data_IF_346797999557
#
_entry.id   IF_346797999557
#
_cell.length_a   1.000
_cell.length_b   1.000
_cell.length_c   1.000
_cell.angle_alpha   90.00
_cell.angle_beta   90.00
_cell.angle_gamma   90.00
#
_symmetry.space_group_name_H-M   'P 1'
#
loop_
_entity.id
_entity.type
_entity.pdbx_description
1 polymer ?
#
# COMPACT_ATOMS: atom_id res chain seq x y z
N UNK A 1 5.45 16.91 -14.19
CA UNK A 1 5.68 17.24 -12.86
C UNK A 1 5.01 16.03 -12.05
N UNK A 2 5.35 15.48 -10.85
CA UNK A 2 4.60 14.59 -9.98
C UNK A 2 3.62 15.78 -9.26
N UNK A 3 2.39 14.67 -9.07
CA UNK A 3 1.11 15.85 -8.08
C UNK A 3 1.24 14.49 -6.67
N UNK A 4 1.68 15.04 -5.74
CA UNK A 4 1.55 14.53 -4.06
C UNK A 4 0.73 15.50 -3.13
N UNK A 5 -0.33 14.23 -3.10
CA UNK A 5 -1.23 14.36 -2.39
C UNK A 5 -0.79 13.64 -0.68
N UNK A 6 -1.83 14.09 0.33
CA UNK A 6 -1.56 13.61 1.75
C UNK A 6 -3.10 13.03 2.22
N UNK A 7 -3.37 12.33 2.98
CA UNK A 7 -4.58 12.63 3.42
C UNK A 7 -4.64 11.25 4.72
N UNK A 8 -4.87 11.50 5.83
CA UNK A 8 -5.42 11.14 7.24
C UNK A 8 -6.85 11.04 7.52
N UNK A 9 -6.54 10.93 9.02
CA UNK A 9 -8.04 11.09 9.88
C UNK A 9 -8.55 13.06 9.64
N UNK A 10 -7.30 13.44 9.95
CA UNK A 10 -7.60 14.90 10.12
C UNK A 10 -8.20 16.16 8.93
N UNK A 11 -8.17 15.35 8.09
CA UNK A 11 -8.73 15.88 6.61
C UNK A 11 -9.92 16.26 6.39
N UNK A 12 -10.22 17.13 6.31
CA UNK A 12 -11.99 17.20 6.39
C UNK A 12 -12.33 16.32 4.97
N UNK A 13 -13.60 16.19 5.17
CA UNK A 13 -14.30 15.22 4.12
C UNK A 13 -14.69 15.69 2.53
N UNK A 14 -14.83 17.46 2.77
CA UNK A 14 -14.91 17.86 1.33
C UNK A 14 -13.20 17.77 0.75
N UNK A 15 -12.49 17.97 1.90
CA UNK A 15 -11.14 17.96 1.07
C UNK A 15 -10.51 16.42 0.80
N UNK A 16 -11.16 15.69 1.56
CA UNK A 16 -10.87 14.06 1.00
C UNK A 16 -11.39 13.83 -0.19
N UNK A 17 -12.50 14.16 -0.59
CA UNK A 17 -13.48 13.96 -1.90
C UNK A 17 -12.63 14.87 -3.12
N UNK A 18 -12.28 16.11 -2.73
CA UNK A 18 -11.78 16.49 -3.69
C UNK A 18 -9.93 15.81 -4.23
N UNK A 19 -9.71 15.27 -3.29
CA UNK A 19 -8.15 14.38 -3.32
C UNK A 19 -8.34 13.04 -4.14
N UNK A 20 -9.69 12.49 -3.74
CA UNK A 20 -10.32 11.75 -4.61
C UNK A 20 -10.50 11.45 -5.33
N UNK A 21 -11.19 12.60 -6.48
CA UNK A 21 -11.69 13.08 -7.77
C UNK A 21 -10.05 13.23 -8.36
N UNK A 22 -9.25 14.11 -7.59
CA UNK A 22 -8.38 14.21 -8.61
C UNK A 22 -7.70 13.28 -8.51
N UNK A 23 -7.27 12.15 -7.84
CA UNK A 23 -6.43 10.90 -8.09
C UNK A 23 -7.17 9.73 -9.02
N UNK A 24 -8.10 9.92 -9.21
CA UNK A 24 -8.78 9.25 -10.63
C UNK A 24 -9.16 9.97 -11.96
N UNK A 25 -8.41 11.00 -11.73
CA UNK A 25 -7.90 11.80 -13.36
C UNK A 25 -6.62 11.02 -13.93
N UNK A 26 -6.38 10.30 -14.88
CA UNK A 26 -4.87 9.62 -15.40
C UNK A 26 -4.62 10.86 -16.70
N UNK A 27 -4.44 12.08 -16.07
CA UNK A 27 -3.90 12.88 -16.76
C UNK A 27 -2.19 13.61 -16.73
N UNK A 28 -1.94 13.17 -15.03
CA UNK A 28 -0.57 12.85 -14.89
C UNK A 28 -0.39 11.72 -13.92
N UNK A 29 1.05 11.69 -13.47
CA UNK A 29 1.28 10.78 -12.30
C UNK A 29 1.14 11.40 -10.90
N UNK A 30 0.57 10.44 -9.93
CA UNK A 30 0.19 10.87 -9.19
C UNK A 30 0.39 10.30 -7.82
N UNK A 31 0.87 10.55 -6.83
CA UNK A 31 0.91 9.97 -5.42
C UNK A 31 0.04 10.36 -4.10
N UNK A 32 -0.09 9.53 -3.86
CA UNK A 32 -1.17 9.73 -2.63
C UNK A 32 -0.06 8.59 -1.42
N UNK A 33 0.01 9.76 -0.28
CA UNK A 33 0.38 9.22 1.31
C UNK A 33 -0.67 9.00 1.70
N UNK A 34 -1.17 7.79 2.37
CA UNK A 34 -2.28 7.84 3.72
C UNK A 34 -1.70 7.00 4.48
N UNK A 35 -2.15 6.98 5.70
CA UNK A 35 -2.19 6.27 6.92
C UNK A 35 -2.73 4.92 6.81
N UNK A 36 -2.50 3.74 6.76
CA UNK A 36 -3.14 2.36 6.66
C UNK A 36 -4.63 2.45 7.48
N UNK A 37 -4.89 3.49 8.59
CA UNK A 37 -6.21 3.55 9.44
C UNK A 37 -7.16 4.41 7.70
N UNK A 38 -7.00 5.39 7.21
CA UNK A 38 -7.41 5.79 6.38
C UNK A 38 -7.55 5.36 5.23
N UNK A 39 -6.67 4.07 4.41
CA UNK A 39 -6.83 3.36 3.61
C UNK A 39 -7.54 2.52 3.96
N UNK A 40 -7.83 2.31 4.93
CA UNK A 40 -8.59 1.05 5.29
C UNK A 40 -10.39 0.81 5.37
N UNK A 41 -10.57 2.91 5.76
CA UNK A 41 -12.07 3.20 6.22
C UNK A 41 -12.23 3.89 4.36
N UNK A 42 -11.73 3.45 3.33
CA UNK A 42 -12.84 3.80 2.12
C UNK A 42 -12.00 4.31 1.50
N UNK A 43 -10.87 4.25 0.83
CA UNK A 43 -10.72 5.22 -0.50
C UNK A 43 -11.05 4.67 -1.42
N UNK A 44 -11.94 5.39 -2.24
CA UNK A 44 -12.98 4.83 -3.75
C UNK A 44 -11.54 5.57 -4.60
N UNK A 45 -10.41 4.45 -4.72
CA UNK A 45 -9.72 5.42 -5.94
C UNK A 45 -9.24 4.00 -7.03
N UNK A 46 -9.87 3.47 -7.90
CA UNK A 46 -9.75 2.91 -9.00
C UNK A 46 -8.36 3.32 -9.92
N UNK A 47 -7.73 4.00 -9.81
CA UNK A 47 -6.90 3.95 -10.97
C UNK A 47 -5.17 4.01 -10.27
N UNK A 48 -5.53 3.07 -9.20
CA UNK A 48 -4.09 2.85 -7.88
C UNK A 48 -3.60 1.54 -8.98
N UNK A 49 -2.37 1.54 -9.80
CA UNK A 49 -1.92 0.77 -10.21
C UNK A 49 -0.46 0.36 -9.23
N UNK A 50 0.01 0.78 -8.33
CA UNK A 50 1.44 0.38 -7.24
C UNK A 50 0.93 1.01 -5.90
N UNK A 51 1.19 0.27 -4.92
CA UNK A 51 1.15 0.27 -3.80
C UNK A 51 2.31 0.25 -2.58
N UNK A 52 2.76 0.87 -2.03
CA UNK A 52 3.98 0.87 -1.45
C UNK A 52 3.88 0.75 0.23
N UNK A 53 3.68 -0.33 0.84
CA UNK A 53 4.01 -0.81 2.16
C UNK A 53 5.39 0.08 2.66
N UNK A 54 5.47 1.12 2.97
CA UNK A 54 6.61 2.18 3.88
C UNK A 54 6.58 1.97 5.27
N UNK A 55 5.63 1.51 6.10
CA UNK A 55 5.66 1.16 7.56
C UNK A 55 5.46 -0.48 7.44
N UNK A 56 6.03 -1.12 8.63
CA UNK A 56 5.40 -2.32 9.06
C UNK A 56 4.00 -2.43 9.76
N UNK A 57 4.10 -3.51 8.99
CA UNK A 57 2.45 -3.55 10.14
C UNK A 57 1.67 -5.43 10.02
N UNK A 58 1.20 -5.83 11.02
CA UNK A 58 0.86 -7.60 10.89
C UNK A 58 -1.27 -7.10 10.60
N UNK A 59 -1.65 -6.34 10.67
CA UNK A 59 -2.96 -6.97 10.68
C UNK A 59 -3.51 -6.91 9.41
N UNK A 60 -4.02 -8.78 9.17
CA UNK A 60 -4.20 -9.13 7.74
C UNK A 60 -5.39 -8.31 7.21
N UNK A 61 -6.18 -8.01 8.05
CA UNK A 61 -7.48 -7.06 7.55
C UNK A 61 -6.90 -5.61 6.77
N UNK A 62 -5.95 -5.02 7.35
CA UNK A 62 -5.53 -4.31 6.62
C UNK A 62 -4.77 -4.33 5.53
N UNK A 63 -3.89 -5.36 5.10
CA UNK A 63 -3.30 -6.42 4.37
C UNK A 63 -4.51 -6.53 3.13
N UNK A 64 -5.98 -7.64 3.75
CA UNK A 64 -6.80 -7.47 2.59
C UNK A 64 -7.23 -6.16 2.34
N UNK A 65 -7.39 -5.51 3.00
CA UNK A 65 -8.01 -4.01 2.34
C UNK A 65 -7.29 -3.04 1.73
N UNK A 66 -5.70 -2.94 1.51
CA UNK A 66 -5.17 -2.44 0.89
C UNK A 66 -5.17 -3.02 -0.56
N UNK A 67 -4.65 -4.32 -0.18
CA UNK A 67 -4.37 -5.25 -1.83
C UNK A 67 -6.05 -5.31 -2.44
N UNK A 68 -7.10 -5.21 -1.78
CA UNK A 68 -8.27 -5.32 -2.60
C UNK A 68 -8.87 -4.10 -3.39
N UNK A 69 -8.59 -2.83 -2.79
CA UNK A 69 -8.27 -1.80 -3.67
C UNK A 69 -7.14 -1.84 -4.72
N UNK A 70 -6.04 -1.79 -4.17
CA UNK A 70 -5.12 -2.11 -5.85
C UNK A 70 -5.66 -2.96 -6.53
N UNK A 71 -6.35 -4.19 -6.40
CA UNK A 71 -7.02 -5.08 -7.38
C UNK A 71 -8.45 -4.33 -8.02
N UNK A 72 -8.67 -3.37 -7.91
CA UNK A 72 -10.25 -2.80 -8.37
C UNK A 72 -9.92 -2.54 -9.89
N UNK A 73 -10.89 -3.35 -10.75
CA UNK A 73 -10.93 -2.96 -12.48
C UNK A 73 -11.36 -1.43 -12.62
N UNK A 74 -10.38 -1.06 -13.36
CA UNK A 74 -10.00 0.04 -14.48
C UNK A 74 -9.50 0.16 -15.39
N UNK A 75 -10.27 0.96 -16.20
CA UNK A 75 -10.12 0.87 -17.95
C UNK A 75 -8.60 0.82 -18.20
N UNK A 76 -7.67 0.12 -18.91
CA UNK A 76 -5.82 0.08 -18.76
C UNK A 76 -5.59 -0.33 -17.96
N UNK A 77 -6.06 -1.43 -16.48
CA UNK A 77 -5.48 -1.68 -15.72
C UNK A 77 -5.56 -3.10 -15.94
N UNK A 78 -4.62 -3.79 -15.65
CA UNK A 78 -4.35 -5.25 -15.78
C UNK A 78 -3.93 -6.04 -14.68
N UNK A 79 -3.58 -5.26 -13.90
CA UNK A 79 -2.52 -5.78 -13.13
C UNK A 79 -2.28 -4.42 -11.83
N UNK A 80 -1.80 -4.89 -10.72
CA UNK A 80 -1.35 -3.79 -9.46
C UNK A 80 -0.31 -4.58 -9.13
N UNK A 81 0.83 -3.93 -9.17
CA UNK A 81 2.07 -4.17 -8.19
C UNK A 81 1.88 -3.68 -6.60
N UNK A 82 2.53 -4.53 -5.86
CA UNK A 82 2.61 -4.23 -4.32
C UNK A 82 4.43 -4.34 -4.05
N UNK A 83 4.95 -3.17 -3.46
CA UNK A 83 6.20 -3.30 -3.14
C UNK A 83 6.05 -3.28 -1.30
N UNK A 84 6.09 -3.99 -0.50
CA UNK A 84 6.99 -4.07 0.67
C UNK A 84 7.92 -4.22 1.00
N UNK A 85 8.02 -2.93 1.61
CA UNK A 85 9.58 -2.38 2.11
C UNK A 85 9.92 -3.10 3.51
N UNK A 86 10.40 -3.91 3.80
CA UNK A 86 10.81 -4.21 4.90
C UNK A 86 12.64 -4.22 5.37
N UNK A 87 12.31 -3.74 6.81
CA UNK A 87 13.99 -3.10 7.17
C UNK A 87 14.32 -4.43 8.23
N UNK A 88 15.31 -4.88 7.65
CA UNK A 88 16.36 -5.48 8.67
C UNK A 88 17.44 -4.87 9.24
N UNK A 89 17.06 -4.32 10.72
CA UNK A 89 18.02 -3.22 11.22
C UNK A 89 19.77 -4.06 11.88
N UNK A 90 18.99 -5.28 12.10
CA UNK A 90 20.02 -6.26 12.86
C UNK A 90 20.48 -7.53 11.93
N UNK A 91 21.35 -7.81 11.19
CA UNK A 91 21.29 -9.13 10.30
C UNK A 91 21.27 -10.36 11.18
N UNK A 92 21.77 -10.15 12.77
CA UNK A 92 22.34 -11.30 13.34
C UNK A 92 20.76 -11.33 14.04
N UNK A 93 19.44 -10.36 14.71
CA UNK A 93 18.47 -10.13 15.19
C UNK A 93 17.17 -10.49 14.42
N UNK A 94 16.77 -12.02 14.14
CA UNK A 94 15.60 -12.29 13.63
C UNK A 94 14.43 -12.44 13.99
N UNK A 95 14.35 -11.87 15.29
CA UNK A 95 13.82 -11.74 16.29
C UNK A 95 13.05 -9.86 16.27
N UNK A 96 13.53 -9.18 15.49
CA UNK A 96 13.15 -7.57 15.11
C UNK A 96 11.56 -7.89 14.88
N UNK A 97 10.79 -6.72 15.55
CA UNK A 97 9.34 -6.77 15.37
C UNK A 97 8.74 -6.70 13.69
N UNK A 98 9.89 -5.68 12.86
CA UNK A 98 9.67 -5.56 12.00
C UNK A 98 9.77 -6.77 10.74
N UNK A 99 10.74 -7.56 11.33
CA UNK A 99 10.78 -8.97 10.25
C UNK A 99 9.98 -10.23 10.67
N UNK A 100 9.25 -9.91 11.93
CA UNK A 100 8.28 -10.90 12.35
C UNK A 100 6.81 -10.26 11.73
N UNK A 101 6.50 -9.01 11.79
CA UNK A 101 5.46 -8.32 10.89
C UNK A 101 5.51 -8.85 9.59
N UNK A 102 6.69 -8.94 8.92
CA UNK A 102 6.74 -9.13 7.44
C UNK A 102 6.51 -10.69 7.31
N UNK A 103 7.31 -11.35 7.79
CA UNK A 103 6.63 -12.73 8.09
C UNK A 103 5.01 -13.19 8.12
N UNK A 104 4.19 -12.81 8.70
CA UNK A 104 3.16 -12.95 9.33
C UNK A 104 2.58 -12.34 7.34
N UNK A 105 2.70 -11.03 7.12
CA UNK A 105 2.52 -10.81 6.21
C UNK A 105 3.02 -12.04 4.30
N UNK A 106 3.60 -12.56 4.64
CA UNK A 106 4.65 -13.14 3.68
C UNK A 106 3.52 -14.36 3.91
N UNK A 107 3.16 -14.89 5.24
CA UNK A 107 2.41 -16.23 4.89
C UNK A 107 1.58 -16.15 4.76
N UNK A 108 0.15 -14.33 4.70
CA UNK A 108 -0.99 -14.43 3.83
C UNK A 108 -0.65 -13.79 2.61
N UNK A 109 0.70 -13.86 1.95
CA UNK A 109 0.60 -13.74 0.59
C UNK A 109 1.01 -15.23 -0.30
N UNK A 110 1.42 -16.28 0.46
CA UNK A 110 1.17 -17.52 0.02
C UNK A 110 0.04 -18.08 0.46
N UNK A 111 -0.88 -18.01 1.16
CA UNK A 111 -1.92 -18.58 1.20
C UNK A 111 -2.91 -18.20 -0.13
N UNK A 112 -2.60 -16.89 -0.21
CA UNK A 112 -4.04 -16.23 -1.19
C UNK A 112 -2.83 -16.59 -2.13
N UNK A 113 -1.75 -17.28 -3.16
CA UNK A 113 -1.03 -17.69 -3.89
C UNK A 113 -0.41 -16.54 -4.75
N UNK A 114 -0.25 -15.23 -4.14
CA UNK A 114 0.18 -14.32 -4.90
C UNK A 114 1.55 -14.65 -5.69
N UNK A 115 1.84 -14.58 -6.96
CA UNK A 115 3.42 -14.41 -6.82
C UNK A 115 3.89 -13.22 -6.43
N UNK A 116 5.16 -13.20 -5.79
CA UNK A 116 6.36 -12.69 -5.06
C UNK A 116 7.49 -13.14 -5.47
N UNK A 117 8.74 -12.08 -5.01
CA UNK A 117 9.99 -12.38 -5.05
C UNK A 117 10.39 -11.42 -3.91
N UNK A 118 11.50 -11.64 -3.35
CA UNK A 118 12.05 -11.13 -2.79
C UNK A 118 13.45 -10.12 -2.80
N UNK A 119 13.48 -9.16 -2.66
CA UNK A 119 14.73 -8.29 -3.37
C UNK A 119 15.51 -8.03 -1.74
N UNK A 120 16.62 -8.01 -1.91
CA UNK A 120 18.00 -7.61 -0.85
C UNK A 120 18.63 -6.73 -1.76
N UNK A 121 19.07 -5.38 -0.25
CA UNK A 121 19.19 -4.21 -0.93
C UNK A 121 20.04 -4.19 0.73
N UNK A 122 21.67 -3.79 0.63
CA UNK A 122 22.80 -3.66 1.62
C UNK A 122 23.03 -1.80 1.62
N UNK A 123 22.13 -0.94 2.28
CA UNK A 123 22.15 0.52 2.61
C UNK A 123 23.61 0.69 2.85
#
# INVERSE_FOLDING_TARGET
GIDVYYIDSTISTKNRKHIIEEMNKTDRIKILVSSYGTTATGLSINSIFNVIFADSFKSESLIIQAIGRALRLFKGKDKATIYDIVDVLDANDMTNTLYRQFTERERFYKKRKYPYKILKFNL
#
